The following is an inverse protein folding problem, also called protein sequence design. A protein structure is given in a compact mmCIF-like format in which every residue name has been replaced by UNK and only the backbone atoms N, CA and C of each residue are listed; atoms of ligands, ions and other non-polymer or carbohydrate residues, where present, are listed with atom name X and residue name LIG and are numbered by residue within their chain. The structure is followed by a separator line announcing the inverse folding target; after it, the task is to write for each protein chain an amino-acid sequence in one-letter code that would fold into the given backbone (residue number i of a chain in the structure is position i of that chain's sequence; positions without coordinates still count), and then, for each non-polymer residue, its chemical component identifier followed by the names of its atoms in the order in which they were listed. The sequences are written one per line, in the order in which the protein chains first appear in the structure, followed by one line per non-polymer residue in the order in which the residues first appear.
data_IF_848395929873
#
_entry.id   IF_848395929873
#
_cell.length_a   1.000
_cell.length_b   1.000
_cell.length_c   1.000
_cell.angle_alpha   90.00
_cell.angle_beta   90.00
_cell.angle_gamma   90.00
#
_symmetry.space_group_name_H-M   'P 1'
#
loop_
_entity.id
_entity.type
_entity.pdbx_description
1 polymer ?
#
# COMPACT_ATOMS: atom_id res chain seq x y z
N UNK A 1 6.36 -13.49 -7.83
CA UNK A 1 5.29 -12.12 -7.63
C UNK A 1 4.37 -12.38 -6.50
N UNK A 2 4.23 -12.76 -5.80
CA UNK A 2 3.40 -13.02 -4.36
C UNK A 2 3.97 -12.31 -3.50
N UNK A 3 5.38 -12.36 -3.23
CA UNK A 3 5.81 -11.67 -2.11
C UNK A 3 5.76 -10.22 -2.55
N UNK A 4 5.98 -9.62 -3.32
CA UNK A 4 6.14 -8.30 -3.78
C UNK A 4 4.88 -7.05 -2.97
N UNK A 5 3.72 -7.74 -3.59
CA UNK A 5 2.71 -7.32 -3.40
C UNK A 5 2.34 -7.68 -1.79
N UNK A 6 2.66 -8.50 -1.58
CA UNK A 6 2.20 -8.59 0.25
C UNK A 6 3.42 -7.56 0.75
N UNK A 7 4.35 -7.74 0.45
CA UNK A 7 4.99 -6.29 1.26
C UNK A 7 4.77 -4.98 1.20
N UNK A 8 4.56 -4.71 -0.21
CA UNK A 8 3.67 -3.65 -0.68
C UNK A 8 2.56 -3.47 -0.04
N UNK A 9 1.76 -4.43 0.47
CA UNK A 9 0.79 -3.79 1.31
C UNK A 9 1.41 -3.84 3.15
N UNK A 10 2.14 -4.52 3.10
CA UNK A 10 3.04 -4.40 4.38
C UNK A 10 3.50 -3.13 4.97
N UNK A 11 4.37 -2.37 3.96
CA UNK A 11 4.99 -1.09 3.99
C UNK A 11 3.85 0.00 3.61
N UNK A 12 2.48 -0.23 3.31
CA UNK A 12 2.15 0.85 2.93
C UNK A 12 0.60 1.47 4.23
N UNK A 13 0.25 -0.28 4.85
CA UNK A 13 0.31 -0.34 6.11
C UNK A 13 1.39 0.47 7.32
N UNK A 14 2.53 0.19 7.42
CA UNK A 14 3.45 1.25 7.94
C UNK A 14 3.33 2.44 8.12
N UNK A 15 3.01 3.11 6.44
CA UNK A 15 3.36 4.26 5.91
C UNK A 15 1.91 5.26 6.78
N UNK A 16 0.67 4.47 6.19
CA UNK A 16 -0.58 5.25 6.38
C UNK A 16 -1.44 4.97 7.94
N UNK A 17 -0.24 3.69 8.60
CA UNK A 17 -0.81 3.48 9.85
C UNK A 17 -2.00 2.24 9.85
N UNK A 18 -2.56 1.64 10.83
CA UNK A 18 -3.43 0.60 10.36
C UNK A 18 -4.93 1.30 10.52
N UNK A 19 -5.34 2.68 11.11
CA UNK A 19 -6.67 2.84 11.27
C UNK A 19 -6.79 3.14 9.45
N UNK A 20 -5.95 4.23 8.94
CA UNK A 20 -6.59 4.50 7.50
C UNK A 20 -6.04 3.49 6.58
N UNK A 21 -5.16 2.14 6.70
CA UNK A 21 -5.13 0.92 6.20
C UNK A 21 -6.22 0.16 6.01
N UNK A 22 -7.22 0.08 7.34
CA UNK A 22 -8.29 -1.27 7.11
C UNK A 22 -9.31 0.01 6.66
N UNK A 23 -9.57 1.09 6.86
CA UNK A 23 -10.53 1.80 5.97
C UNK A 23 -10.06 1.82 4.43
N UNK A 24 -9.30 2.01 3.72
CA UNK A 24 -8.81 1.89 2.57
C UNK A 24 -9.15 0.49 2.47
N UNK A 25 -9.05 -0.66 2.58
CA UNK A 25 -9.38 -2.17 2.40
C UNK A 25 -11.27 -2.29 2.49
N UNK A 26 -11.43 -1.26 3.16
CA UNK A 26 -12.86 -1.34 3.36
C UNK A 26 -13.44 -0.79 1.98
N UNK A 27 -13.24 0.15 2.17
CA UNK A 27 -13.86 1.62 1.47
C UNK A 27 -13.49 0.73 -0.61
N UNK A 28 -12.13 0.63 -0.78
CA UNK A 28 -11.99 -0.39 -1.66
C UNK A 28 -12.50 -1.27 -2.25
N UNK A 29 -13.16 -2.68 -1.10
CA UNK A 29 -13.67 -3.91 -1.08
C UNK A 29 -15.10 -3.34 -1.65
N UNK A 30 -15.87 -2.38 -1.10
CA UNK A 30 -17.56 -2.11 -0.84
C UNK A 30 -17.20 -1.06 -2.14
N UNK A 31 -16.66 -0.66 -2.93
CA UNK A 31 -16.82 0.36 -3.83
C UNK A 31 -16.40 -0.50 -5.36
N UNK A 32 -15.25 -1.16 -5.01
CA UNK A 32 -14.98 -2.14 -6.13
C UNK A 32 -14.93 -3.88 -6.71
N UNK A 33 -16.21 -4.30 -5.21
CA UNK A 33 -16.58 -5.62 -5.42
C UNK A 33 -16.90 -6.30 -6.36
N UNK A 34 -17.69 -5.40 -7.46
CA UNK A 34 -17.48 -6.16 -9.29
C UNK A 34 -17.32 -6.02 -10.06
N UNK A 35 -15.73 -5.19 -10.10
CA UNK A 35 -14.76 -4.79 -11.46
C UNK A 35 -13.77 -5.04 -11.08
N UNK A 36 -12.89 -4.40 -12.30
CA UNK A 36 -11.64 -4.80 -12.42
C UNK A 36 -10.86 -3.61 -12.12
N UNK A 37 -10.43 -3.51 -10.73
CA UNK A 37 -10.10 -2.75 -10.47
C UNK A 37 -8.83 -2.33 -10.57
N UNK A 38 -7.95 -1.14 -11.10
CA UNK A 38 -7.13 -0.95 -11.59
C UNK A 38 -6.26 -0.36 -10.25
N UNK A 39 -4.88 -0.53 -10.00
CA UNK A 39 -4.06 -0.01 -9.08
C UNK A 39 -3.81 1.29 -8.63
N UNK A 40 -4.47 1.95 -10.06
CA UNK A 40 -4.71 3.84 -9.56
C UNK A 40 -6.19 3.72 -8.05
N UNK A 41 -6.75 3.17 -8.50
CA UNK A 41 -8.00 3.48 -7.81
C UNK A 41 -7.50 3.15 -6.29
N UNK A 42 -7.15 2.32 -5.90
CA UNK A 42 -6.44 1.48 -4.91
C UNK A 42 -5.62 2.43 -4.15
N UNK A 43 -4.54 3.29 -4.95
CA UNK A 43 -4.07 4.51 -4.60
C UNK A 43 -4.50 5.80 -4.21
N UNK A 44 -6.01 6.20 -5.07
CA UNK A 44 -6.57 7.06 -4.66
C UNK A 44 -7.36 7.30 -3.16
N UNK A 45 -8.14 5.84 -3.20
CA UNK A 45 -9.04 5.48 -1.89
C UNK A 45 -7.85 5.76 -0.70
N UNK A 46 -6.69 5.13 -1.13
CA UNK A 46 -5.17 5.26 0.18
C UNK A 46 -5.35 6.62 0.43
N UNK A 47 -4.73 7.64 -0.57
CA UNK A 47 -4.59 8.63 -0.37
C UNK A 47 -5.58 9.64 0.21
N UNK A 48 -6.88 8.95 -0.02
CA UNK A 48 -8.15 10.05 0.74
C UNK A 48 -8.68 9.82 2.15
N UNK A 49 -8.27 8.16 2.65
CA UNK A 49 -8.34 7.52 3.59
C UNK A 49 -7.03 8.11 5.11
N UNK A 50 -6.01 8.19 3.92
CA UNK A 50 -4.59 8.98 4.79
C UNK A 50 -4.27 9.97 4.98
N UNK A 51 -5.20 10.50 4.20
CA UNK A 51 -4.87 12.44 3.74
C UNK A 51 -3.38 12.62 2.94
N UNK A 52 -2.56 11.22 2.84
CA UNK A 52 -1.32 11.71 2.35
C UNK A 52 -1.16 11.81 0.73
N UNK A 53 -0.52 12.59 0.39
CA UNK A 53 0.00 11.66 -0.91
C UNK A 53 1.28 10.92 -1.25
N UNK A 54 0.44 9.38 -1.66
CA UNK A 54 1.13 8.06 -1.83
C UNK A 54 1.72 8.37 -2.85
N UNK A 55 1.71 8.90 -3.93
CA UNK A 55 2.25 8.91 -5.14
C UNK A 55 3.73 8.34 -5.29
N UNK A 56 4.56 9.02 -4.56
CA UNK A 56 5.95 8.88 -4.33
C UNK A 56 6.07 7.45 -3.65
N UNK A 57 5.49 6.99 -3.01
CA UNK A 57 5.62 5.51 -2.27
C UNK A 57 5.28 4.32 -3.36
N UNK A 58 4.49 4.66 -3.93
CA UNK A 58 3.56 3.23 -4.76
C UNK A 58 4.82 3.71 -6.29
N UNK A 59 5.48 4.58 -6.27
CA UNK A 59 6.34 4.65 -7.65
C UNK A 59 7.53 3.79 -6.82
N UNK A 60 7.74 4.19 -5.71
CA UNK A 60 9.00 3.39 -5.31
C UNK A 60 9.01 1.76 -4.93
N UNK A 61 7.81 1.40 -4.37
CA UNK A 61 7.40 0.19 -4.12
C UNK A 61 7.16 -0.66 -5.93
N UNK A 62 6.21 -0.23 -6.40
CA UNK A 62 5.63 -0.52 -7.94
C UNK A 62 6.86 -0.88 -8.68
N UNK A 63 7.42 0.44 -8.87
CA UNK A 63 8.14 0.71 -10.17
C UNK A 63 9.93 0.13 -10.22
N UNK A 64 10.08 0.55 -8.99
CA UNK A 64 11.85 -0.21 -9.17
C UNK A 64 11.82 -1.63 -8.86
N UNK A 65 13.04 -2.08 -9.62
CA UNK A 65 13.37 -3.51 -9.18
C UNK A 65 13.95 -4.10 -8.28
N UNK A 66 14.44 -3.16 -7.52
CA UNK A 66 15.17 -3.24 -6.24
C UNK A 66 14.47 -2.68 -5.06
N UNK A 67 14.25 -3.77 -4.22
CA UNK A 67 13.40 -3.79 -2.90
C UNK A 67 13.69 -2.37 -2.03
N UNK A 68 13.12 -1.71 -2.13
CA UNK A 68 13.69 -0.21 -0.88
C UNK A 68 14.04 -1.06 0.42
N UNK A 69 15.07 -0.43 1.23
CA UNK A 69 15.43 -1.28 2.21
C UNK A 69 14.15 -0.88 3.52
N UNK A 70 13.57 -2.49 4.20
CA UNK A 70 12.27 -2.35 4.46
C UNK A 70 13.06 -1.53 6.03
N UNK A 71 12.51 -0.66 6.62
CA UNK A 71 12.76 -0.06 7.85
C UNK A 71 12.82 -1.36 9.07
N UNK A 72 14.12 -1.37 9.82
CA UNK A 72 14.77 -2.72 9.76
C UNK A 72 13.94 -3.38 11.47
N UNK A 73 13.28 -4.17 10.56
CA UNK A 73 13.03 -5.45 12.21
C UNK A 73 14.33 -5.48 12.85
N UNK A 74 14.34 -5.14 13.46
CA UNK A 74 15.62 -5.27 14.56
C UNK A 74 15.79 -6.45 14.96
N UNK A 75 16.60 -7.32 14.06
CA UNK A 75 16.72 -8.70 14.11
C UNK A 75 18.06 -8.28 14.07
N UNK A 76 18.87 -7.91 15.02
CA UNK A 76 20.55 -8.16 15.48
C UNK A 76 20.72 -10.04 15.55
N UNK A 77 22.23 -10.33 14.36
CA UNK A 77 22.08 -11.60 14.53
C UNK A 77 22.20 -12.07 15.96
#
# INVERSE_FOLDING_TARGET
MYFRGALTLHALRLEIGDEAFFETLRTYTATYHDGNAAIDDFIAVAEESSGQDLDAFFNAWLFTEDLPPIPAMGLEE
#
